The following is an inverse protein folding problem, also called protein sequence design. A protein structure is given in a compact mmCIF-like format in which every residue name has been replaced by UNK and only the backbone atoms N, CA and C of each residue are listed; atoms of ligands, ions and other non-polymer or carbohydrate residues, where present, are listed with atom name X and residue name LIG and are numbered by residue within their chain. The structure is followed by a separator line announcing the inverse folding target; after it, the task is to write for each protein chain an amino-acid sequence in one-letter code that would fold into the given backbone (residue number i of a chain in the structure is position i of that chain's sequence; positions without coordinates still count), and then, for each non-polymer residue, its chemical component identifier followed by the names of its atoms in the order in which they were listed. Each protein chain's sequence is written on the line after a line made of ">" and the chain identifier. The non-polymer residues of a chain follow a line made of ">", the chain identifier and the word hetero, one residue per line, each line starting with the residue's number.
data_IF_023208677754
#
_entry.id   IF_023208677754
#
_cell.length_a   1.000
_cell.length_b   1.000
_cell.length_c   1.000
_cell.angle_alpha   90.00
_cell.angle_beta   90.00
_cell.angle_gamma   90.00
#
_symmetry.space_group_name_H-M   'P 1'
#
loop_
_entity.id
_entity.type
_entity.pdbx_description
1 polymer ?
#
# COMPACT_ATOMS: atom_id res chain seq x y z
N UNK A 1 -0.55 26.21 -20.34
CA UNK A 1 0.50 25.18 -19.74
C UNK A 1 0.83 25.54 -18.64
N UNK A 2 0.47 24.34 -17.27
CA UNK A 2 1.05 24.66 -16.15
C UNK A 2 2.64 24.27 -16.08
N UNK A 3 2.83 25.37 -15.93
CA UNK A 3 4.39 24.79 -15.24
C UNK A 3 4.58 23.99 -14.34
N UNK A 4 5.34 23.24 -13.90
CA UNK A 4 5.26 22.06 -12.69
C UNK A 4 5.64 23.05 -11.52
N UNK A 5 5.21 23.12 -10.14
CA UNK A 5 5.36 23.80 -9.05
C UNK A 5 6.70 23.86 -8.88
N UNK A 6 6.91 22.50 -8.63
CA UNK A 6 8.68 22.60 -8.21
C UNK A 6 9.50 22.24 -9.47
N UNK A 7 10.60 23.36 -9.41
CA UNK A 7 11.12 23.05 -10.68
C UNK A 7 12.58 22.11 -10.12
N UNK A 8 12.95 21.07 -10.70
CA UNK A 8 14.39 20.30 -10.75
C UNK A 8 15.40 21.35 -10.19
N UNK A 9 16.41 20.75 -9.15
CA UNK A 9 17.45 21.72 -8.58
C UNK A 9 18.90 21.26 -9.39
N UNK A 10 19.68 22.04 -9.66
CA UNK A 10 20.58 21.63 -10.54
C UNK A 10 21.63 20.73 -10.15
N UNK A 11 21.67 20.64 -8.66
CA UNK A 11 22.53 19.31 -8.13
C UNK A 11 21.48 18.77 -7.31
N UNK A 12 21.07 17.61 -7.68
CA UNK A 12 20.15 16.80 -7.59
C UNK A 12 19.76 15.37 -7.71
N UNK A 13 19.94 14.37 -6.62
CA UNK A 13 19.87 12.88 -7.46
C UNK A 13 18.88 12.02 -7.23
N UNK A 14 18.11 10.92 -7.40
CA UNK A 14 16.76 10.55 -7.45
C UNK A 14 16.64 9.34 -6.19
N UNK A 15 15.98 9.68 -5.61
CA UNK A 15 15.41 8.79 -4.32
C UNK A 15 15.22 7.33 -4.03
N UNK A 16 15.84 6.24 -3.67
CA UNK A 16 15.71 5.10 -4.20
C UNK A 16 13.46 4.74 -3.94
N UNK A 17 12.90 4.82 -4.51
CA UNK A 17 11.43 4.45 -4.34
C UNK A 17 11.17 2.70 -4.22
N UNK A 18 10.86 2.26 -3.36
CA UNK A 18 10.24 0.87 -3.67
C UNK A 18 8.49 1.01 -3.58
N UNK A 19 7.70 0.56 -4.67
CA UNK A 19 6.42 0.51 -4.82
C UNK A 19 5.48 -1.02 -4.94
N UNK A 20 4.30 -1.31 -4.64
CA UNK A 20 3.62 -2.32 -4.56
C UNK A 20 1.79 -1.77 -5.12
N UNK A 21 1.24 -2.38 -5.11
CA UNK A 21 0.17 -2.38 -6.29
C UNK A 21 -1.00 -3.08 -4.80
N UNK A 22 -2.33 -2.18 -4.95
CA UNK A 22 -3.34 -2.94 -4.79
C UNK A 22 -4.88 -2.53 -5.32
N UNK A 23 -5.61 -3.32 -5.02
CA UNK A 23 -6.95 -3.42 -5.53
C UNK A 23 -7.42 -1.78 -5.85
N UNK A 24 -7.33 -0.85 -4.95
CA UNK A 24 -8.08 0.73 -5.09
C UNK A 24 -6.54 1.41 -4.92
N UNK A 25 -5.34 1.10 -4.57
CA UNK A 25 -4.62 2.02 -3.69
C UNK A 25 -3.26 1.66 -4.37
N UNK A 26 -2.17 2.42 -4.81
CA UNK A 26 -0.97 2.15 -5.57
C UNK A 26 0.03 2.93 -4.35
N UNK A 27 0.79 2.24 -3.55
CA UNK A 27 1.80 2.83 -2.56
C UNK A 27 3.36 2.96 -3.52
N UNK A 28 3.84 4.21 -3.16
CA UNK A 28 5.33 4.22 -3.26
C UNK A 28 5.90 4.47 -1.49
N UNK A 29 7.11 4.14 -1.76
CA UNK A 29 8.06 4.42 -0.71
C UNK A 29 9.42 4.88 -1.19
N UNK A 30 9.46 6.32 -0.87
CA UNK A 30 11.00 6.81 -1.20
C UNK A 30 11.84 6.80 -0.26
N UNK A 31 13.21 6.46 -0.04
CA UNK A 31 13.99 5.97 0.83
C UNK A 31 14.62 7.20 1.44
N UNK A 32 14.42 7.59 2.09
CA UNK A 32 15.59 9.35 2.59
C UNK A 32 15.56 9.23 4.09
N UNK A 33 16.55 9.28 4.82
CA UNK A 33 17.27 9.67 5.66
C UNK A 33 16.92 10.82 6.31
N UNK A 34 15.93 11.43 7.85
CA UNK A 34 15.44 12.82 8.16
C UNK A 34 15.15 13.16 6.84
N UNK A 35 14.30 12.91 6.38
CA UNK A 35 13.91 13.84 5.72
C UNK A 35 13.14 15.65 5.74
N UNK A 36 14.54 16.74 5.60
CA UNK A 36 13.64 18.02 4.89
C UNK A 36 13.18 18.57 4.51
N UNK A 37 12.64 19.85 4.19
CA UNK A 37 12.05 20.91 3.36
C UNK A 37 11.35 20.58 2.20
N UNK A 38 10.62 19.35 3.05
CA UNK A 38 9.24 18.27 1.79
C UNK A 38 8.90 19.01 1.01
N UNK A 39 8.95 18.92 -0.35
CA UNK A 39 7.42 19.57 -0.80
C UNK A 39 7.32 18.52 -2.18
N UNK A 40 6.10 18.55 -2.31
CA UNK A 40 5.44 17.50 -2.99
C UNK A 40 4.31 17.87 -4.10
N UNK A 41 4.02 17.53 -5.14
CA UNK A 41 3.25 18.23 -6.42
C UNK A 41 2.35 16.74 -6.85
N UNK A 42 1.47 16.29 -6.18
CA UNK A 42 0.78 15.37 -6.65
C UNK A 42 -0.46 15.63 -8.13
N UNK A 43 -0.25 15.56 -9.18
CA UNK A 43 -0.81 15.62 -10.25
C UNK A 43 -1.63 13.95 -11.06
N UNK A 44 -2.79 14.22 -12.09
CA UNK A 44 -3.48 13.49 -12.12
C UNK A 44 -2.55 12.10 -12.95
N UNK A 45 -1.77 12.74 -13.56
CA UNK A 45 -0.79 11.64 -13.89
C UNK A 45 0.82 11.66 -14.05
N UNK A 46 1.20 12.45 -12.78
CA UNK A 46 2.44 12.50 -12.39
C UNK A 46 2.32 12.72 -10.86
N UNK A 47 3.71 12.46 -9.95
CA UNK A 47 4.49 13.10 -9.00
C UNK A 47 5.45 13.44 -8.97
N UNK A 48 5.48 14.66 -8.01
CA UNK A 48 6.95 15.60 -7.77
C UNK A 48 7.28 15.22 -6.84
N UNK A 49 8.74 15.04 -5.67
CA UNK A 49 9.08 14.89 -4.82
C UNK A 49 10.06 15.58 -4.79
N UNK A 50 10.57 16.42 -3.92
CA UNK A 50 11.47 16.94 -3.35
C UNK A 50 11.88 17.60 -2.27
N UNK A 51 13.04 17.68 -1.80
CA UNK A 51 13.34 17.66 -0.30
C UNK A 51 14.94 16.87 -0.24
N UNK A 52 15.67 17.38 1.27
CA UNK A 52 16.69 17.13 1.77
C UNK A 52 16.70 15.78 2.81
N UNK A 53 18.04 15.47 2.92
CA UNK A 53 17.88 14.60 4.10
C UNK A 53 19.07 15.29 5.03
N UNK A 54 19.18 14.49 6.13
CA UNK A 54 20.27 14.83 7.28
C UNK A 54 21.62 15.54 6.74
N UNK A 55 22.24 14.92 5.87
CA UNK A 55 23.13 15.92 5.25
C UNK A 55 23.05 17.02 4.20
N UNK A 56 21.60 17.23 4.27
CA UNK A 56 21.30 18.32 2.78
C UNK A 56 21.60 18.08 1.79
N UNK A 57 22.08 16.57 1.57
CA UNK A 57 21.87 16.36 0.17
C UNK A 57 20.54 16.09 -0.55
N UNK A 58 20.49 16.95 -1.65
CA UNK A 58 18.97 17.05 -2.37
C UNK A 58 18.48 16.13 -3.02
N UNK A 59 17.22 15.36 -3.11
CA UNK A 59 16.75 14.74 -3.54
C UNK A 59 15.71 15.14 -4.46
N UNK A 60 15.68 14.83 -5.72
CA UNK A 60 14.48 15.14 -6.87
C UNK A 60 13.99 13.88 -7.25
N UNK A 61 13.19 13.71 -7.25
CA UNK A 61 11.94 12.56 -8.75
C UNK A 61 10.76 12.74 -8.93
N UNK A 62 10.87 13.11 -10.60
CA UNK A 62 9.54 12.52 -10.77
C UNK A 62 9.18 11.66 -11.69
N UNK A 63 7.91 11.57 -11.52
CA UNK A 63 7.65 10.33 -12.13
C UNK A 63 5.98 10.31 -12.79
N UNK A 64 6.15 9.82 -13.59
CA UNK A 64 4.88 9.70 -15.07
C UNK A 64 4.32 8.74 -14.48
N UNK A 65 3.11 8.44 -13.97
CA UNK A 65 2.17 7.67 -13.66
C UNK A 65 1.42 6.53 -14.97
N UNK A 66 1.55 5.67 -14.43
CA UNK A 66 0.82 4.52 -15.78
C UNK A 66 -0.18 5.02 -16.22
N UNK A 67 -1.69 4.80 -15.30
CA UNK A 67 -2.46 5.32 -15.69
C UNK A 67 -2.63 6.54 -14.70
N UNK A 68 -3.85 7.17 -14.50
CA UNK A 68 -4.52 8.58 -13.56
C UNK A 68 -4.94 7.57 -12.01
N UNK A 69 -4.82 9.03 -11.54
CA UNK A 69 -5.13 8.84 -10.33
C UNK A 69 -5.71 10.06 -9.58
N UNK A 70 -6.39 10.16 -8.08
CA UNK A 70 -7.75 10.73 -7.63
C UNK A 70 -7.02 11.44 -6.58
N UNK A 71 -6.34 12.68 -7.35
CA UNK A 71 -5.75 13.48 -6.19
C UNK A 71 -5.73 13.74 -5.52
N UNK A 72 -7.75 14.18 -4.88
CA UNK A 72 -8.75 14.18 -4.00
C UNK A 72 -8.44 13.17 -2.26
N UNK A 73 -8.24 11.85 -2.95
CA UNK A 73 -8.05 10.64 -2.04
C UNK A 73 -6.78 10.10 -1.94
N UNK A 74 -5.81 10.45 -2.58
CA UNK A 74 -4.35 10.73 -2.33
C UNK A 74 -3.90 11.56 -1.80
N UNK A 75 -2.63 10.94 -0.79
CA UNK A 75 -1.74 11.24 0.45
C UNK A 75 -0.43 10.40 0.15
N UNK A 76 0.38 12.28 1.01
CA UNK A 76 1.68 12.06 0.88
C UNK A 76 1.38 11.64 2.94
N UNK A 77 2.51 11.35 3.21
CA UNK A 77 2.85 10.87 4.61
C UNK A 77 4.73 10.96 4.94
N UNK A 78 5.61 11.96 5.74
CA UNK A 78 6.99 11.71 6.16
C UNK A 78 6.84 11.11 7.62
N UNK A 79 7.68 10.29 7.35
CA UNK A 79 8.24 9.46 8.17
C UNK A 79 10.15 9.63 8.30
N UNK A 80 10.39 9.08 9.55
CA UNK A 80 11.78 9.52 9.94
C UNK A 80 12.69 8.61 8.69
N UNK A 81 12.61 8.04 8.06
CA UNK A 81 13.47 7.19 7.19
C UNK A 81 12.82 7.00 5.80
N UNK A 82 11.48 7.42 5.49
CA UNK A 82 10.96 6.74 4.42
C UNK A 82 9.64 8.50 3.97
N UNK A 83 9.33 8.39 3.10
CA UNK A 83 8.43 9.03 2.14
C UNK A 83 7.50 8.24 1.70
N UNK A 84 6.20 7.89 2.37
CA UNK A 84 5.47 7.40 2.15
C UNK A 84 3.90 8.09 0.95
N UNK A 85 3.57 7.67 -0.27
CA UNK A 85 2.78 7.79 -0.69
C UNK A 85 1.11 6.65 -1.17
N UNK A 86 0.31 7.24 -0.51
CA UNK A 86 -1.15 6.21 -0.60
C UNK A 86 -1.65 7.45 -2.05
N UNK A 87 -1.43 6.57 -2.82
CA UNK A 87 -2.24 6.92 -4.22
C UNK A 87 -3.36 6.23 -4.96
N UNK A 88 -4.74 7.16 -4.48
CA UNK A 88 -5.73 6.52 -5.01
C UNK A 88 -5.96 6.43 -6.84
N UNK A 89 -6.20 5.16 -7.34
CA UNK A 89 -6.59 4.54 -8.52
C UNK A 89 -7.89 5.50 -8.77
N UNK A 90 -7.99 6.31 -10.15
CA UNK A 90 -8.88 6.45 -11.20
C UNK A 90 -9.91 5.35 -11.46
N UNK A 91 -9.10 3.96 -11.62
CA UNK A 91 -9.94 3.15 -12.45
C UNK A 91 -9.65 1.72 -10.36
N UNK A 92 -10.26 1.47 -10.23
CA UNK A 92 -10.19 0.19 -9.11
C UNK A 92 -9.85 -1.02 -9.91
N UNK A 93 -10.07 -2.04 -9.14
CA UNK A 93 -9.65 -3.30 -9.17
C UNK A 93 -9.17 -3.56 -11.28
N UNK A 94 -7.94 -2.71 -11.16
CA UNK A 94 -6.96 -3.09 -12.35
C UNK A 94 -5.33 -3.00 -11.80
N UNK A 95 -4.75 -4.52 -12.51
CA UNK A 95 -3.60 -4.46 -11.76
C UNK A 95 -2.51 -3.52 -12.60
N UNK A 96 -1.64 -2.70 -12.18
CA UNK A 96 -0.42 -1.84 -12.41
C UNK A 96 0.91 -2.28 -13.00
N UNK A 97 0.97 -3.14 -14.53
CA UNK A 97 1.87 -4.09 -14.71
C UNK A 97 3.69 -2.99 -14.24
N UNK A 98 3.49 -1.86 -14.47
CA UNK A 98 4.62 -1.42 -13.84
C UNK A 98 4.14 0.41 -13.10
N UNK A 99 4.54 0.75 -12.13
CA UNK A 99 4.36 2.14 -11.92
C UNK A 99 4.64 3.40 -12.93
N UNK A 100 5.41 3.15 -13.68
CA UNK A 100 5.79 4.37 -14.69
C UNK A 100 4.84 3.87 -16.21
N UNK A 101 4.41 5.30 -16.87
CA UNK A 101 3.90 4.98 -18.53
C UNK A 101 4.87 4.69 -19.37
N UNK A 102 5.95 5.74 -19.06
CA UNK A 102 7.29 4.77 -19.81
C UNK A 102 7.65 3.44 -19.56
N UNK A 103 7.90 2.75 -20.39
CA UNK A 103 8.82 1.14 -20.37
C UNK A 103 9.79 1.59 -19.75
N UNK A 104 10.61 2.38 -19.86
CA UNK A 104 12.09 2.74 -19.55
C UNK A 104 12.36 2.71 -17.83
N UNK A 105 12.86 1.11 -17.13
CA UNK A 105 12.57 1.45 -15.90
C UNK A 105 13.83 2.14 -15.35
N UNK A 106 13.64 2.86 -14.80
CA UNK A 106 14.67 3.91 -14.14
C UNK A 106 15.63 2.90 -12.93
N UNK A 107 16.79 2.90 -12.70
CA UNK A 107 17.81 2.48 -11.93
C UNK A 107 16.93 2.95 -9.95
N UNK A 108 16.04 3.57 -9.88
CA UNK A 108 16.07 3.91 -8.59
C UNK A 108 14.73 3.31 -8.47
N UNK A 109 13.81 3.02 -9.18
CA UNK A 109 12.36 2.17 -8.88
C UNK A 109 12.59 0.81 -8.69
N UNK A 110 12.30 -0.02 -7.71
CA UNK A 110 12.16 -1.56 -7.66
C UNK A 110 10.83 -2.07 -6.90
N UNK A 111 10.25 -3.06 -7.29
CA UNK A 111 9.13 -3.37 -6.56
C UNK A 111 9.16 -3.51 -4.86
N UNK A 112 8.25 -3.57 -3.99
CA UNK A 112 8.32 -3.49 -2.59
C UNK A 112 7.78 -5.17 -2.16
N UNK A 113 8.79 -5.70 -2.54
CA UNK A 113 8.54 -7.53 -2.79
C UNK A 113 7.96 -7.91 -1.16
N UNK A 114 8.07 -7.23 -0.21
CA UNK A 114 7.91 -7.97 1.60
C UNK A 114 6.54 -6.98 1.44
N UNK A 115 5.54 -6.16 1.02
CA UNK A 115 4.43 -5.57 0.58
C UNK A 115 3.53 -6.31 -0.70
N UNK A 116 4.50 -6.66 -1.48
CA UNK A 116 3.24 -7.34 -2.66
C UNK A 116 2.80 -8.01 -2.46
N UNK A 117 1.05 -8.00 -3.18
CA UNK A 117 0.98 -9.17 -3.32
C UNK A 117 -0.10 -9.25 -4.64
N UNK A 118 -0.33 -11.19 -4.84
CA UNK A 118 -1.47 -11.10 -6.20
C UNK A 118 -2.75 -10.65 -6.00
N UNK A 119 -3.21 -9.43 -5.82
CA UNK A 119 -4.73 -9.20 -5.27
C UNK A 119 -5.57 -9.80 -6.27
N UNK A 120 -5.03 -9.73 -7.45
CA UNK A 120 -5.63 -9.83 -9.02
C UNK A 120 -6.23 -11.45 -9.36
N UNK A 121 -5.94 -12.33 -8.54
CA UNK A 121 -5.43 -13.83 -8.25
C UNK A 121 -6.01 -13.89 -6.44
N UNK A 122 -6.38 -13.54 -5.64
CA UNK A 122 -6.81 -13.45 -4.35
C UNK A 122 -8.33 -13.70 -4.54
N UNK A 123 -8.87 -15.05 -5.28
CA UNK A 123 -10.19 -15.17 -5.18
C UNK A 123 -10.15 -15.46 -3.66
N UNK A 124 -10.92 -14.69 -2.87
CA UNK A 124 -12.04 -14.80 -1.92
C UNK A 124 -11.59 -15.82 -0.73
N UNK A 125 -10.37 -16.16 -0.85
CA UNK A 125 -10.42 -17.90 0.26
C UNK A 125 -10.55 -17.63 1.68
N UNK A 126 -10.61 -16.48 2.17
CA UNK A 126 -10.91 -16.07 3.36
C UNK A 126 -12.04 -16.17 3.42
N UNK A 127 -13.21 -15.61 2.65
CA UNK A 127 -14.31 -16.08 2.56
C UNK A 127 -15.01 -17.29 2.46
N UNK A 128 -14.57 -18.34 1.97
CA UNK A 128 -15.07 -19.56 1.26
C UNK A 128 -14.25 -20.48 2.40
N UNK A 129 -13.11 -20.34 3.42
CA UNK A 129 -12.89 -20.67 4.65
C UNK A 129 -13.93 -20.21 5.65
N UNK A 130 -14.39 -19.08 6.27
CA UNK A 130 -15.58 -18.50 7.02
C UNK A 130 -16.92 -18.86 6.51
N UNK A 131 -17.57 -19.26 5.71
CA UNK A 131 -18.78 -20.04 5.07
C UNK A 131 -18.57 -21.51 5.22
N UNK A 132 -17.39 -22.53 5.03
CA UNK A 132 -17.25 -23.48 5.14
C UNK A 132 -17.10 -23.91 6.86
N UNK A 133 -16.61 -22.42 7.65
CA UNK A 133 -16.73 -22.83 9.03
C UNK A 133 -18.15 -22.87 9.65
N UNK A 134 -18.73 -21.59 9.14
CA UNK A 134 -20.04 -21.48 9.45
C UNK A 134 -20.78 -22.38 9.11
N UNK A 135 -20.56 -23.00 8.25
CA UNK A 135 -21.74 -24.34 7.66
C UNK A 135 -21.26 -25.61 9.10
N UNK A 136 -20.27 -25.85 8.93
CA UNK A 136 -19.61 -26.69 9.82
C UNK A 136 -20.06 -26.66 11.44
N UNK A 137 -20.35 -25.56 11.67
CA UNK A 137 -21.05 -25.48 13.47
C UNK A 137 -22.00 -25.37 13.23
N UNK A 138 -22.54 -24.48 11.92
CA UNK A 138 -24.25 -24.90 11.85
C UNK A 138 -24.74 -26.78 11.98
N UNK A 139 -23.87 -27.41 11.12
CA UNK A 139 -24.20 -28.87 11.04
C UNK A 139 -24.08 -29.97 12.35
N UNK A 140 -22.77 -29.03 13.33
CA UNK A 140 -22.24 -29.69 14.59
C UNK A 140 -24.02 -29.37 15.61
N UNK A 141 -24.04 -27.88 15.54
CA UNK A 141 -25.49 -27.77 16.39
C UNK A 141 -26.86 -28.42 16.08
N UNK A 142 -27.27 -28.51 15.01
CA UNK A 142 -28.70 -29.23 14.17
C UNK A 142 -28.00 -31.49 14.81
N UNK A 143 -27.03 -31.46 14.83
CA UNK A 143 -26.92 -33.14 14.90
C UNK A 143 -26.78 -33.33 16.04
N UNK A 144 -26.30 -32.35 17.36
CA UNK A 144 -26.19 -33.18 18.88
C UNK A 144 -27.33 -32.79 19.61
N UNK A 145 -28.27 -33.19 19.36
CA UNK A 145 -29.04 -33.70 20.59
C UNK A 145 -28.46 -34.71 21.81
N UNK A 146 -27.46 -34.71 21.78
CA UNK A 146 -26.90 -35.64 22.87
C UNK A 146 -26.45 -34.67 23.97
N UNK A 147 -26.53 -35.74 25.02
CA UNK A 147 -27.01 -35.01 26.54
C UNK A 147 -25.24 -34.14 26.67
N UNK A 148 -25.72 -32.47 27.39
CA UNK A 148 -24.48 -31.71 27.87
C UNK A 148 -24.08 -32.70 29.08
N UNK A 149 -22.87 -32.88 29.81
CA UNK A 149 -22.50 -33.95 30.59
C UNK A 149 -22.88 -33.11 31.95
N UNK A 150 -23.48 -33.91 32.73
CA UNK A 150 -23.68 -33.07 34.37
C UNK A 150 -22.55 -32.94 35.41
N UNK A 151 -22.17 -31.85 35.25
CA UNK A 151 -21.32 -31.45 36.25
C UNK A 151 -21.63 -30.72 37.74
N UNK A 152 -22.46 -31.81 37.90
CA UNK A 152 -23.24 -32.18 39.43
C UNK A 152 -22.53 -31.69 40.37
N UNK A 153 -21.68 -33.10 40.24
CA UNK A 153 -20.71 -33.49 41.67
C UNK A 153 -19.70 -32.71 41.76
N UNK A 154 -20.03 -31.89 42.20
CA UNK A 154 -18.73 -30.81 43.09
C UNK A 154 -19.47 -30.48 44.47
N UNK A 155 -20.66 -30.86 45.77
CA UNK A 155 -20.99 -30.60 46.81
C UNK A 155 -20.15 -31.30 47.90
N UNK A 156 -19.84 -30.40 48.95
CA UNK A 156 -19.13 -30.55 49.84
C UNK A 156 -19.09 -31.89 50.77
N UNK A 157 -17.47 -32.18 51.37
CA UNK A 157 -17.57 -32.97 52.26
C UNK A 157 -16.73 -32.80 53.10
N UNK A 158 -16.85 -32.77 54.77
CA UNK A 158 -15.94 -32.23 55.37
C UNK A 158 -14.45 -33.06 55.80
#
# INVERSE_FOLDING_TARGET
>A
MNKPKIARPEESQPAHALWFDRKKYVTINFMIQRPKDVQVDIQPDKIILCCKNETDDVYYNELHLYDKIQIHDSRERVYDRTINFLLRKMKPDYAWPRLQKDPAKPSWISVDFDNWRDWEHEEDEGKEEYDRYVDMIQEMAAGNKGETPDMGDLSDSD
#
